data_IF_644801076088
#
_entry.id   IF_644801076088
#
_cell.length_a   1.000
_cell.length_b   1.000
_cell.length_c   1.000
_cell.angle_alpha   90.00
_cell.angle_beta   90.00
_cell.angle_gamma   90.00
#
_symmetry.space_group_name_H-M   'P 1'
#
loop_
_entity.id
_entity.type
_entity.pdbx_description
1 polymer ?
#
# COMPACT_ATOMS: atom_id res chain seq x y z
N UNK A 1 11.31 18.13 -6.90
CA UNK A 1 10.85 16.84 -6.95
C UNK A 1 11.40 16.93 -5.42
N UNK A 2 9.52 16.52 -4.75
CA UNK A 2 9.73 16.73 -3.22
C UNK A 2 10.68 15.40 -2.57
N UNK A 3 10.74 15.18 -1.45
CA UNK A 3 11.17 14.19 -1.18
C UNK A 3 10.33 13.15 -0.89
N UNK A 4 9.09 13.28 -1.11
CA UNK A 4 7.94 12.78 -0.54
C UNK A 4 7.69 12.46 -2.11
N UNK A 5 7.74 13.04 -2.84
CA UNK A 5 7.30 12.89 -4.60
C UNK A 5 8.62 11.46 -4.89
N UNK A 6 9.49 11.87 -4.60
CA UNK A 6 10.87 10.40 -4.54
C UNK A 6 10.71 9.48 -4.55
N UNK A 7 9.76 9.24 -3.13
CA UNK A 7 9.83 7.75 -2.31
C UNK A 7 8.38 7.43 -2.96
N UNK A 8 7.07 8.18 -3.19
CA UNK A 8 6.35 7.90 -4.21
C UNK A 8 6.93 7.05 -5.27
N UNK A 9 7.27 7.60 -6.25
CA UNK A 9 7.86 7.13 -7.27
C UNK A 9 9.02 5.80 -6.81
N UNK A 10 9.76 5.63 -5.86
CA UNK A 10 10.52 4.31 -5.75
C UNK A 10 8.98 3.25 -5.40
N UNK A 11 8.16 3.47 -4.81
CA UNK A 11 6.81 2.78 -4.18
C UNK A 11 6.19 2.43 -5.94
N UNK A 12 5.91 3.20 -7.00
CA UNK A 12 5.58 2.62 -7.99
C UNK A 12 6.83 2.38 -8.88
N UNK A 13 7.87 2.11 -8.89
CA UNK A 13 8.85 1.71 -9.24
C UNK A 13 8.90 0.18 -8.93
N UNK A 14 8.71 -0.49 -8.55
CA UNK A 14 8.83 -0.97 -7.33
C UNK A 14 7.47 -1.97 -7.57
N UNK A 15 6.36 -1.70 -7.61
CA UNK A 15 4.59 -1.96 -8.27
C UNK A 15 4.70 -2.02 -9.62
N UNK A 16 5.38 -1.50 -10.33
CA UNK A 16 5.56 -1.71 -11.80
C UNK A 16 5.82 -3.14 -12.34
N UNK A 17 6.73 -3.35 -11.50
CA UNK A 17 8.00 -4.78 -11.81
C UNK A 17 6.98 -5.90 -11.70
N UNK A 18 5.75 -6.31 -10.59
CA UNK A 18 4.97 -7.33 -10.80
C UNK A 18 3.31 -6.75 -11.60
N UNK A 19 3.24 -5.72 -11.80
CA UNK A 19 1.50 -5.36 -13.05
C UNK A 19 2.26 -5.67 -14.10
N UNK A 20 1.90 -6.20 -15.07
CA UNK A 20 1.80 -7.19 -16.40
C UNK A 20 0.81 -6.05 -17.85
N UNK A 21 1.50 -5.67 -18.73
CA UNK A 21 0.73 -4.97 -19.67
C UNK A 21 -0.39 -5.76 -19.89
N UNK A 22 -1.47 -4.55 -19.81
CA UNK A 22 -3.34 -4.92 -20.00
C UNK A 22 -3.36 -5.29 -18.55
N UNK A 23 -2.88 -5.32 -17.58
CA UNK A 23 -3.37 -6.27 -16.60
C UNK A 23 -4.51 -5.46 -16.19
N UNK A 24 -5.88 -5.49 -15.54
CA UNK A 24 -6.70 -4.90 -14.47
C UNK A 24 -6.47 -4.82 -13.15
N UNK A 25 -6.39 -3.66 -12.97
CA UNK A 25 -5.32 -3.14 -11.49
C UNK A 25 -6.80 -2.28 -10.59
N UNK A 26 -6.92 -2.79 -9.39
CA UNK A 26 -7.74 -2.22 -8.46
C UNK A 26 -6.81 -1.27 -7.50
N UNK A 27 -6.88 -0.03 -7.40
CA UNK A 27 -6.14 0.97 -6.10
C UNK A 27 -7.07 1.19 -5.44
N UNK A 28 -6.43 0.58 -4.04
CA UNK A 28 -7.56 0.93 -2.96
C UNK A 28 -6.98 2.07 -1.60
N UNK A 29 -7.34 2.92 -1.95
CA UNK A 29 -6.63 4.12 -1.17
C UNK A 29 -5.71 4.84 -2.41
N UNK A 30 -6.80 4.93 -4.08
CA UNK A 30 -5.93 5.35 -4.92
C UNK A 30 -5.11 7.15 -4.74
N UNK A 31 -5.96 7.63 -3.73
CA UNK A 31 -5.86 9.24 -3.55
C UNK A 31 -5.94 9.58 -4.86
N UNK A 32 -4.71 10.65 -5.61
CA UNK A 32 -4.55 11.32 -6.71
C UNK A 32 -4.87 10.66 -7.89
N UNK A 33 -4.69 9.37 -7.99
CA UNK A 33 -4.73 8.60 -9.18
C UNK A 33 -3.08 8.68 -9.63
N UNK A 34 -1.95 8.95 -8.77
CA UNK A 34 -0.50 8.89 -9.54
C UNK A 34 0.06 7.48 -10.05
N UNK A 35 -0.32 6.10 -9.05
CA UNK A 35 0.09 5.38 -9.55
C UNK A 35 -0.24 4.89 -10.30
N UNK A 36 -1.70 4.52 -10.47
CA UNK A 36 -2.56 4.17 -11.81
C UNK A 36 -2.59 5.02 -12.72
N UNK A 37 -2.25 6.59 -12.94
CA UNK A 37 -1.68 6.92 -14.22
C UNK A 37 -0.26 6.97 -14.46
N UNK A 38 0.46 6.43 -13.70
CA UNK A 38 2.02 5.99 -14.14
C UNK A 38 2.06 4.51 -14.49
N UNK A 39 1.10 3.91 -14.22
CA UNK A 39 1.04 2.36 -14.67
C UNK A 39 0.34 2.83 -15.82
N UNK A 40 -0.82 3.11 -16.40
CA UNK A 40 -1.22 3.07 -17.55
C UNK A 40 -0.44 3.80 -18.59
N UNK A 41 0.28 4.81 -18.20
CA UNK A 41 1.88 5.12 -19.01
C UNK A 41 2.67 4.21 -19.43
N UNK A 42 2.76 3.55 -18.25
CA UNK A 42 4.11 2.53 -18.66
C UNK A 42 3.53 1.26 -18.89
N UNK A 43 2.88 0.61 -19.19
CA UNK A 43 2.24 -1.10 -18.86
C UNK A 43 1.17 -0.73 -19.69
N UNK A 44 0.22 0.26 -19.76
CA UNK A 44 -0.97 -0.08 -20.92
C UNK A 44 -1.91 -0.75 -19.99
N UNK A 45 -1.68 -0.74 -18.41
CA UNK A 45 -3.07 -1.34 -17.85
C UNK A 45 -4.79 -0.64 -17.78
N UNK A 46 -5.87 -1.62 -17.31
CA UNK A 46 -6.80 -1.31 -17.26
C UNK A 46 -6.91 -0.63 -15.61
N UNK A 47 -6.50 0.28 -15.13
CA UNK A 47 -6.79 1.04 -13.77
C UNK A 47 -8.12 1.72 -13.57
N UNK A 48 -8.47 0.59 -12.43
CA UNK A 48 -9.76 2.08 -11.86
C UNK A 48 -9.28 1.95 -10.28
N UNK A 49 -9.55 3.26 -9.71
CA UNK A 49 -9.46 3.52 -8.61
C UNK A 49 -10.18 3.82 -7.34
N UNK A 50 -10.30 3.84 -6.25
CA UNK A 50 -11.18 3.96 -4.82
C UNK A 50 -10.45 4.23 -3.57
N UNK A 51 -11.37 5.84 -3.37
CA UNK A 51 -10.37 6.64 -2.38
C UNK A 51 -12.50 7.00 -1.43
N UNK A 52 -12.39 7.41 -0.15
CA UNK A 52 -13.56 8.37 0.73
C UNK A 52 -13.36 9.46 -0.08
N UNK A 53 -12.63 10.52 -0.36
CA UNK A 53 -11.97 11.50 -0.40
C UNK A 53 -12.84 11.88 -1.84
N UNK A 54 -13.68 13.20 -1.90
CA UNK A 54 -14.26 13.38 -3.28
C UNK A 54 -12.81 13.66 -4.00
N UNK A 55 -12.47 15.26 -3.44
CA UNK A 55 -11.38 16.08 -3.71
C UNK A 55 -10.48 15.33 -4.47
N UNK A 56 -9.48 13.70 -4.24
CA UNK A 56 -8.74 13.06 -4.70
C UNK A 56 -9.71 12.60 -5.46
N UNK A 57 -10.67 11.72 -5.71
CA UNK A 57 -11.51 11.17 -7.15
C UNK A 57 -11.49 12.15 -7.82
N UNK A 58 -11.99 13.38 -7.20
CA UNK A 58 -11.75 14.59 -9.01
C UNK A 58 -10.45 15.02 -9.33
N UNK A 59 -9.16 14.65 -8.68
CA UNK A 59 -8.07 14.18 -8.77
C UNK A 59 -7.75 13.24 -10.25
N UNK A 60 -8.05 11.97 -9.95
CA UNK A 60 -8.04 11.23 -10.64
C UNK A 60 -8.88 11.44 -11.98
N UNK A 61 -9.63 11.64 -11.85
CA UNK A 61 -10.86 12.33 -13.26
C UNK A 61 -10.45 12.59 -13.94
N UNK A 62 -9.36 13.99 -13.77
CA UNK A 62 -8.63 15.08 -14.66
C UNK A 62 -7.20 14.51 -15.03
N UNK A 63 -7.07 13.42 -14.46
CA UNK A 63 -5.93 12.22 -14.95
C UNK A 63 -5.78 11.43 -16.14
N UNK A 64 -7.45 11.04 -16.58
CA UNK A 64 -8.03 9.92 -16.73
C UNK A 64 -8.17 9.22 -16.21
N UNK A 65 -7.82 8.98 -15.00
CA UNK A 65 -8.21 7.58 -14.06
C UNK A 65 -9.45 7.70 -13.82
N UNK A 66 -10.01 6.36 -14.06
CA UNK A 66 -11.73 5.93 -14.00
C UNK A 66 -10.97 5.78 -12.10
N UNK A 67 -11.89 6.24 -11.40
CA UNK A 67 -12.42 6.20 -9.83
C UNK A 67 -13.53 5.93 -9.43
N UNK A 68 -13.67 5.49 -8.38
CA UNK A 68 -15.17 5.27 -7.35
C UNK A 68 -14.69 6.06 -6.08
N UNK A 69 -15.78 7.04 -6.14
CA UNK A 69 -15.61 7.56 -4.17
C UNK A 69 -16.56 6.58 -3.45
N UNK A 70 -15.82 6.19 -2.46
CA UNK A 70 -16.52 5.11 -1.38
C UNK A 70 -15.93 4.57 -0.43
N UNK A 71 -16.55 3.70 0.44
CA UNK A 71 -15.30 3.08 1.44
C UNK A 71 -14.97 1.45 0.49
N UNK A 72 -13.59 1.05 0.72
CA UNK A 72 -13.19 0.33 0.68
C UNK A 72 -13.84 -1.27 0.47
N UNK A 73 -14.14 -1.64 1.78
CA UNK A 73 -15.18 -2.54 1.68
C UNK A 73 -16.32 -2.73 1.21
N UNK A 74 -17.13 -1.62 1.34
CA UNK A 74 -18.16 -1.63 0.52
C UNK A 74 -18.33 -1.63 -0.64
N UNK A 75 -17.18 -1.17 -1.41
CA UNK A 75 -16.63 -1.57 -3.11
C UNK A 75 -15.98 -2.81 -3.30
N UNK A 76 -15.14 -3.31 -2.63
CA UNK A 76 -14.88 -4.73 -2.95
C UNK A 76 -15.72 -5.52 -2.67
N UNK A 77 -16.76 -5.78 -1.96
CA UNK A 77 -17.71 -6.68 -2.01
C UNK A 77 -18.92 -6.59 -3.19
N UNK A 78 -18.49 -5.83 -4.28
CA UNK A 78 -19.58 -5.33 -5.33
C UNK A 78 -18.50 -6.11 -6.30
N UNK A 79 -17.45 -6.37 -6.44
CA UNK A 79 -17.09 -7.08 -7.28
C UNK A 79 -17.00 -8.59 -6.97
N UNK A 80 -17.18 -9.27 -8.51
CA UNK A 80 -16.94 -10.62 -8.59
C UNK A 80 -16.12 -11.29 -8.11
N UNK A 81 -15.12 -12.67 -7.86
CA UNK A 81 -13.68 -13.21 -7.43
C UNK A 81 -13.24 -13.43 -8.89
N UNK A 82 -11.91 -13.14 -8.94
CA UNK A 82 -10.55 -12.91 -9.70
C UNK A 82 -11.17 -11.76 -10.92
N UNK A 83 -11.71 -10.57 -10.35
CA UNK A 83 -12.39 -9.40 -11.26
C UNK A 83 -11.15 -8.66 -11.56
N UNK A 84 -9.80 -8.72 -10.68
CA UNK A 84 -8.55 -8.28 -11.29
C UNK A 84 -8.02 -8.81 -11.62
N UNK A 85 -6.67 -8.73 -12.05
CA UNK A 85 -5.27 -9.28 -12.23
C UNK A 85 -4.12 -9.03 -10.77
N UNK A 86 -4.24 -7.97 -10.17
CA UNK A 86 -3.70 -6.95 -9.28
C UNK A 86 -4.64 -6.08 -8.79
N UNK A 87 -4.72 -6.30 -7.35
CA UNK A 87 -5.15 -5.30 -6.29
C UNK A 87 -4.16 -4.86 -5.73
N UNK A 88 -4.40 -3.44 -5.21
CA UNK A 88 -3.05 -2.75 -4.98
C UNK A 88 -3.74 -1.25 -3.34
N UNK A 89 -2.86 -2.15 -2.17
CA UNK A 89 -3.19 -1.39 -1.21
C UNK A 89 -1.80 -0.77 -0.63
N UNK A 90 -1.81 0.46 -1.36
CA UNK A 90 -0.21 1.27 -0.95
C UNK A 90 -0.26 2.32 -0.54
N UNK A 91 0.21 2.33 1.11
CA UNK A 91 0.10 3.55 2.24
C UNK A 91 -1.29 3.42 2.85
N UNK A 92 -2.00 2.16 2.76
CA UNK A 92 -3.81 2.36 2.90
C UNK A 92 -3.76 1.80 4.13
N UNK A 93 -3.14 0.41 3.81
CA UNK A 93 -3.61 -0.54 4.74
C UNK A 93 -3.46 -0.45 6.64
N UNK A 94 -3.00 0.79 6.87
CA UNK A 94 -2.43 0.90 8.29
C UNK A 94 -3.56 1.69 8.93
N UNK A 95 -4.76 2.43 7.88
CA UNK A 95 -5.49 3.15 7.95
C UNK A 95 -6.86 2.49 8.12
N UNK A 96 -6.92 1.16 7.88
CA UNK A 96 -7.69 0.28 7.66
C UNK A 96 -8.27 -0.23 8.83
N UNK A 97 -9.78 0.13 9.48
CA UNK A 97 -9.92 -0.65 10.79
C UNK A 97 -10.25 -2.11 10.77
N UNK A 98 -10.54 -2.90 9.81
CA UNK A 98 -10.76 -4.41 9.60
C UNK A 98 -9.43 -4.51 8.18
N UNK A 99 -8.45 -4.53 8.44
CA UNK A 99 -7.54 -4.52 7.37
C UNK A 99 -7.15 -6.21 6.96
N UNK A 100 -7.99 -7.06 8.27
CA UNK A 100 -7.88 -8.62 7.54
C UNK A 100 -8.78 -8.84 6.90
N UNK A 101 -10.39 -8.38 7.11
CA UNK A 101 -11.44 -8.57 5.97
C UNK A 101 -11.20 -7.80 4.85
N UNK A 102 -10.58 -6.36 4.53
CA UNK A 102 -10.02 -6.12 3.28
C UNK A 102 -8.97 -6.82 2.42
N UNK A 103 -7.92 -7.71 3.35
CA UNK A 103 -6.90 -8.37 2.76
C UNK A 103 -7.82 -9.52 2.11
N UNK A 104 -8.05 -10.20 3.06
CA UNK A 104 -8.70 -11.43 1.84
C UNK A 104 -9.95 -11.40 1.02
N UNK A 105 -11.00 -10.18 1.40
CA UNK A 105 -11.61 -9.84 0.06
C UNK A 105 -10.58 -9.04 -0.87
N UNK A 106 -9.80 -8.17 -0.80
CA UNK A 106 -8.38 -7.98 -2.37
C UNK A 106 -8.24 -9.62 -2.61
N UNK A 107 -8.11 -10.59 -1.91
CA UNK A 107 -7.07 -11.80 -2.34
C UNK A 107 -8.36 -12.88 -3.54
N UNK A 108 -9.44 -12.22 -2.68
CA UNK A 108 -10.73 -12.65 -3.25
C UNK A 108 -11.45 -12.40 -4.82
N UNK A 109 -11.32 -10.90 -4.75
CA UNK A 109 -11.37 -10.15 -5.99
C UNK A 109 -10.17 -10.21 -7.17
N UNK A 110 -8.86 -10.16 -6.36
CA UNK A 110 -7.32 -10.12 -7.39
C UNK A 110 -6.73 -11.22 -7.41
N UNK A 111 -6.08 -11.67 -7.79
CA UNK A 111 -5.09 -12.67 -8.44
C UNK A 111 -4.07 -12.51 -7.66
N UNK A 112 -3.63 -11.08 -7.33
CA UNK A 112 -2.10 -10.53 -6.65
C UNK A 112 -3.08 -9.55 -6.04
N UNK A 113 -2.08 -9.45 -4.86
CA UNK A 113 -2.71 -8.63 -3.91
C UNK A 113 -1.39 -7.83 -3.29
N UNK A 114 -0.49 -6.50 -3.97
CA UNK A 114 0.27 -5.53 -3.50
C UNK A 114 -0.28 -4.92 -2.01
N UNK A 115 0.53 -5.06 -1.21
CA UNK A 115 0.62 -4.30 0.27
C UNK A 115 1.80 -3.15 0.15
N UNK A 116 1.51 -1.95 0.28
CA UNK A 116 2.70 -1.46 1.05
C UNK A 116 2.70 -0.30 2.31
N UNK A 117 3.80 -0.73 3.04
CA UNK A 117 3.27 0.12 4.66
C UNK A 117 4.67 0.84 4.99
N UNK A 118 4.79 1.78 5.92
CA UNK A 118 5.86 2.26 6.80
C UNK A 118 6.08 0.90 7.88
N UNK A 119 7.76 0.60 7.62
CA UNK A 119 7.55 -0.49 8.92
C UNK A 119 8.24 0.53 10.10
N UNK A 120 7.21 0.13 11.35
CA UNK A 120 7.45 0.80 12.76
C UNK A 120 8.08 0.15 13.28
N UNK A 121 8.73 -1.14 12.48
CA UNK A 121 9.94 -2.07 13.74
C UNK A 121 11.25 -1.22 13.13
N UNK A 122 11.17 0.17 12.12
CA UNK A 122 12.56 0.96 11.89
C UNK A 122 13.27 0.82 13.20
N UNK A 123 14.44 0.63 13.13
CA UNK A 123 15.42 0.88 14.49
C UNK A 123 15.34 2.90 14.89
N UNK A 124 15.26 3.55 14.22
CA UNK A 124 15.16 5.17 14.34
C UNK A 124 13.49 5.03 15.26
N UNK A 125 12.33 4.67 14.61
CA UNK A 125 11.31 4.55 15.55
C UNK A 125 11.25 3.82 16.71
N UNK A 126 11.67 2.94 16.70
CA UNK A 126 11.97 2.55 18.57
C UNK A 126 13.40 2.75 19.12
N UNK A 127 14.28 3.64 18.60
CA UNK A 127 14.59 4.73 19.54
C UNK A 127 13.86 5.87 19.96
N UNK A 128 13.07 6.87 19.09
CA UNK A 128 12.04 7.69 19.73
C UNK A 128 11.18 7.12 20.36
N UNK A 129 10.57 6.21 20.07
CA UNK A 129 9.53 5.65 21.27
C UNK A 129 10.61 5.47 22.47
N UNK A 130 11.70 4.92 22.70
CA UNK A 130 12.39 4.49 24.37
C UNK A 130 12.74 6.01 24.70
N UNK A 131 13.57 7.36 24.02
CA UNK A 131 13.87 7.90 24.64
C UNK A 131 13.22 9.55 24.71
N UNK A 132 12.10 9.69 23.79
CA UNK A 132 11.11 10.73 23.65
C UNK A 132 9.50 9.94 23.86
N UNK A 133 9.25 8.77 23.91
CA UNK A 133 8.01 8.27 24.37
C UNK A 133 6.76 8.89 22.75
N UNK A 134 7.28 9.36 22.06
CA UNK A 134 6.73 10.00 20.90
C UNK A 134 6.35 9.03 19.85
N UNK A 135 5.35 9.46 19.02
CA UNK A 135 4.53 8.79 18.54
C UNK A 135 5.60 9.45 16.77
N UNK A 136 5.78 8.46 15.95
CA UNK A 136 6.28 8.66 15.09
C UNK A 136 5.97 9.22 14.01
N UNK A 137 6.42 10.58 13.76
CA UNK A 137 6.39 11.46 12.95
C UNK A 137 6.62 11.70 11.08
N UNK A 138 6.35 11.34 9.85
CA UNK A 138 7.23 10.99 8.69
C UNK A 138 6.04 11.69 7.88
N UNK A 139 6.51 11.61 6.61
CA UNK A 139 6.14 11.92 5.21
C UNK A 139 4.41 11.45 4.90
N UNK A 140 4.37 10.27 5.29
CA UNK A 140 3.37 9.47 5.33
C UNK A 140 2.19 10.29 6.25
N UNK A 141 2.75 9.73 7.38
CA UNK A 141 1.51 10.52 8.29
C UNK A 141 2.35 12.17 9.41
N UNK A 142 2.03 12.94 9.00
CA UNK A 142 3.01 14.45 9.03
C UNK A 142 2.24 15.04 10.02
N UNK A 143 0.94 14.54 10.38
CA UNK A 143 0.17 15.67 10.81
C UNK A 143 0.26 15.22 12.63
N UNK A 144 0.39 16.32 13.60
CA UNK A 144 -0.19 15.72 14.88
C UNK A 144 -1.14 14.69 15.24
N UNK A 145 -1.06 14.11 16.70
CA UNK A 145 -2.01 12.84 16.48
C UNK A 145 -3.25 13.70 17.01
N UNK A 146 -3.56 14.66 17.44
CA UNK A 146 -5.15 14.86 17.59
C UNK A 146 -5.55 15.74 15.86
N UNK A 147 -4.73 15.63 15.13
CA UNK A 147 -5.61 16.04 13.53
C UNK A 147 -5.38 14.75 12.51
N UNK A 148 -4.61 13.76 13.14
CA UNK A 148 -4.56 12.38 12.23
C UNK A 148 -5.58 11.58 12.34
N UNK A 149 -6.02 10.52 10.87
CA UNK A 149 -6.80 9.66 11.26
C UNK A 149 -6.03 8.42 11.61
N UNK A 150 -7.26 7.89 12.53
CA UNK A 150 -6.66 6.34 13.35
C UNK A 150 -5.95 5.40 12.67
N UNK A 151 -5.09 5.34 12.83
CA UNK A 151 -4.14 4.12 12.21
C UNK A 151 -3.37 3.19 13.25
N UNK A 152 -3.29 1.48 12.57
CA UNK A 152 -2.90 0.48 12.98
C UNK A 152 -1.33 0.27 12.90
N UNK A 153 -0.31 1.00 13.17
CA UNK A 153 0.79 0.80 12.74
C UNK A 153 1.98 -0.45 13.38
N UNK A 154 1.76 -1.31 12.28
CA UNK A 154 2.79 -2.94 12.20
C UNK A 154 4.15 -2.76 12.08
N UNK A 155 4.82 -3.62 11.97
CA UNK A 155 6.57 -4.18 11.72
C UNK A 155 6.34 -4.89 10.61
N UNK A 156 7.36 -4.92 9.88
CA UNK A 156 7.58 -6.03 8.97
C UNK A 156 7.40 -7.43 9.28
N UNK A 157 7.83 -7.73 10.43
CA UNK A 157 7.80 -8.82 11.99
C UNK A 157 6.18 -9.40 11.55
N UNK A 158 5.33 -8.49 12.21
CA UNK A 158 4.22 -8.58 12.39
C UNK A 158 3.14 -8.98 10.87
N UNK A 159 3.52 -8.11 10.31
CA UNK A 159 2.69 -8.27 8.88
C UNK A 159 3.46 -9.77 8.22
N UNK A 160 4.35 -10.50 8.44
CA UNK A 160 4.96 -11.90 7.90
C UNK A 160 4.28 -12.82 8.89
N UNK A 161 4.21 -12.29 10.48
CA UNK A 161 3.17 -13.35 11.03
C UNK A 161 1.56 -12.96 10.90
N UNK A 162 1.23 -12.35 10.57
CA UNK A 162 -0.14 -11.97 9.87
C UNK A 162 -0.35 -13.07 8.87
N UNK A 163 0.50 -13.07 7.23
CA UNK A 163 0.36 -13.94 6.24
C UNK A 163 0.80 -15.29 6.57
N UNK A 164 1.93 -15.79 7.54
CA UNK A 164 1.62 -17.50 8.31
C UNK A 164 0.63 -17.18 8.45
N UNK A 165 0.32 -16.30 9.67
CA UNK A 165 -1.18 -17.08 9.79
C UNK A 165 -2.60 -17.20 8.89
N UNK A 166 -2.80 -16.63 8.41
CA UNK A 166 -3.81 -16.85 7.47
C UNK A 166 -3.68 -17.28 5.94
N UNK A 167 -1.99 -17.98 6.04
CA UNK A 167 -1.58 -19.03 4.77
C UNK A 167 -1.66 -18.08 3.68
N UNK A 168 -1.51 -17.20 4.05
CA UNK A 168 -1.28 -16.07 2.79
C UNK A 168 0.02 -16.44 2.32
N UNK A 169 0.31 -16.42 0.65
CA UNK A 169 1.41 -16.84 -0.18
C UNK A 169 2.34 -15.51 -0.52
N UNK A 170 3.48 -15.25 0.43
CA UNK A 170 4.08 -13.74 -0.20
C UNK A 170 5.31 -14.36 -1.41
N UNK A 171 4.73 -13.99 -2.61
CA UNK A 171 5.16 -14.23 -4.03
C UNK A 171 7.11 -13.52 -4.12
N UNK A 172 6.44 -12.27 -3.61
CA UNK A 172 8.03 -11.38 -3.56
C UNK A 172 7.39 -10.38 -2.41
N UNK A 173 8.64 -9.64 -1.96
CA UNK A 173 8.75 -8.98 -1.37
C UNK A 173 10.01 -7.75 -1.43
N UNK A 174 10.02 -6.22 -1.02
CA UNK A 174 10.91 -5.48 -0.98
C UNK A 174 10.82 -4.56 -0.09
N UNK A 175 11.80 -4.81 0.51
CA UNK A 175 12.34 -4.05 1.60
C UNK A 175 13.42 -2.53 1.66
N UNK A 176 12.66 -0.84 1.20
CA UNK A 176 13.63 0.35 1.53
C UNK A 176 14.07 0.73 3.08
N UNK A 177 15.25 1.30 2.78
CA UNK A 177 16.30 1.73 3.84
C UNK A 177 15.10 2.75 4.18
N UNK A 178 15.58 3.62 5.52
CA UNK A 178 14.75 5.03 5.68
C UNK A 178 14.50 6.07 4.99
N UNK A 179 15.28 6.14 3.65
CA UNK A 179 15.45 6.67 3.05
C UNK A 179 14.12 6.59 1.93
N UNK A 180 14.20 5.09 1.42
CA UNK A 180 13.05 4.61 0.55
C UNK A 180 13.58 4.31 -0.54
N UNK A 181 14.71 4.75 -1.09
CA UNK A 181 15.45 4.85 -2.50
C UNK A 181 16.67 3.64 -2.67
N UNK A 182 16.52 3.21 -1.36
CA UNK A 182 17.61 1.92 -1.58
C UNK A 182 17.06 0.77 -0.51
N UNK A 183 17.42 -0.11 -1.60
CA UNK A 183 16.85 -1.64 -1.02
C UNK A 183 17.60 -2.07 0.16
N UNK A 184 16.88 -2.92 1.15
CA UNK A 184 17.40 -3.13 2.38
C UNK A 184 17.41 -4.61 2.57
N UNK A 185 18.28 -5.49 2.58
CA UNK A 185 18.70 -6.90 2.14
C UNK A 185 18.59 -7.75 3.27
N UNK A 186 19.42 -6.41 4.86
CA UNK A 186 19.63 -7.47 6.04
C UNK A 186 18.43 -7.02 7.06
N UNK A 187 18.73 -7.65 8.18
CA UNK A 187 17.52 -7.68 9.13
C UNK A 187 16.80 -6.47 8.69
N UNK A 188 15.60 -7.07 8.02
CA UNK A 188 14.71 -5.60 7.23
C UNK A 188 13.49 -5.02 8.34
N UNK A 189 12.98 -6.15 9.73
CA UNK A 189 12.25 -5.56 10.70
C UNK A 189 13.02 -4.67 11.55
N UNK A 190 14.44 -4.21 11.44
CA UNK A 190 15.09 -3.25 12.18
C UNK A 190 15.72 -2.45 10.98
N UNK A 191 15.83 -2.62 9.67
CA UNK A 191 16.82 -1.38 9.24
C UNK A 191 16.00 -0.81 7.79
N UNK A 192 14.91 -1.42 7.48
CA UNK A 192 13.79 -1.30 6.76
C UNK A 192 12.76 0.13 7.15
N UNK A 193 12.70 1.30 6.41
CA UNK A 193 11.47 1.82 6.85
C UNK A 193 10.27 1.95 6.11
N UNK A 194 10.22 1.09 5.18
CA UNK A 194 9.30 0.76 3.87
C UNK A 194 9.18 -0.26 3.64
N UNK A 195 8.13 -1.42 3.39
CA UNK A 195 7.83 -2.34 3.03
C UNK A 195 6.87 -2.58 2.09
N UNK A 196 6.92 -3.69 0.83
CA UNK A 196 6.47 -3.97 -0.40
C UNK A 196 6.14 -5.25 -0.33
N UNK A 197 5.23 -5.89 -0.24
CA UNK A 197 4.85 -7.05 -0.64
C UNK A 197 3.83 -7.26 -1.82
N UNK A 198 4.20 -8.62 -2.64
CA UNK A 198 3.53 -8.95 -3.09
C UNK A 198 3.11 -10.18 -3.09
N UNK A 199 1.03 -10.50 -2.82
CA UNK A 199 0.63 -11.62 -2.58
C UNK A 199 -0.36 -12.36 -3.15
N UNK A 200 -0.72 -13.75 -2.66
CA UNK A 200 -1.67 -14.36 -3.63
C UNK A 200 -1.99 -15.19 -2.62
N UNK A 201 -3.63 -15.88 -2.36
CA UNK A 201 -3.78 -16.96 -2.31
C UNK A 201 -3.06 -18.41 -2.34
N UNK A 202 -3.29 -19.43 -1.41
CA UNK A 202 -3.00 -20.47 -2.06
C UNK A 202 -4.41 -20.92 -2.30
N UNK A 203 -4.03 -21.94 -3.60
CA UNK A 203 -5.17 -22.50 -4.74
C UNK A 203 -5.52 -23.84 -4.15
#
# INVERSE_FOLDING_TARGET
MSPNDKKRQADSQIIARWVHEGDRVLDLGCGRGILLEYLQQKKSIYGVGVDIDLGKILSCVKRGVPAYQGDIGAILATFPDDSFDHVILSRTVEQLEDADSILAEGLRVGRHVTVGFVNKGFWINRLNALFHGNRTVNEVYPKPWYESMPSNPFSVAEFEAFCDARKIVIENRVYLSGDWLNECRKLPNLLAGYAIYDLSSID
#
